data_IF_016199619908
#
_entry.id   IF_016199619908
#
_cell.length_a   1.000
_cell.length_b   1.000
_cell.length_c   1.000
_cell.angle_alpha   90.00
_cell.angle_beta   90.00
_cell.angle_gamma   90.00
#
_symmetry.space_group_name_H-M   'P 1'
#
loop_
_entity.id
_entity.type
_entity.pdbx_description
1 polymer ?
#
# COMPACT_ATOMS: atom_id res chain seq x y z
N UNK A 1 2.89 11.84 9.36
CA UNK A 1 2.39 11.29 10.56
C UNK A 1 0.69 11.44 10.52
N UNK A 2 -0.18 10.32 10.53
CA UNK A 2 -1.50 10.70 11.25
C UNK A 2 -2.12 10.96 12.72
N UNK A 3 -2.67 11.92 12.61
CA UNK A 3 -3.14 12.22 14.21
C UNK A 3 -4.49 11.99 14.07
N UNK A 4 -5.48 10.82 14.69
CA UNK A 4 -7.07 10.26 14.58
C UNK A 4 -7.25 10.37 16.14
N UNK A 5 -8.00 10.03 16.71
CA UNK A 5 -9.07 9.98 18.10
C UNK A 5 -9.68 11.01 18.46
N UNK A 6 -10.82 10.46 19.40
CA UNK A 6 -12.34 11.02 19.29
C UNK A 6 -12.98 11.02 18.10
N UNK A 7 -14.08 10.71 18.62
CA UNK A 7 -15.60 11.12 17.94
C UNK A 7 -15.57 12.85 17.87
N UNK A 8 -16.47 13.57 17.28
CA UNK A 8 -16.78 14.74 16.96
C UNK A 8 -17.65 15.59 18.29
N UNK A 9 -17.50 15.80 19.31
CA UNK A 9 -17.98 16.21 20.46
C UNK A 9 -17.91 15.31 21.71
N UNK A 10 -16.65 14.34 21.15
CA UNK A 10 -16.24 12.89 22.18
C UNK A 10 -15.02 13.55 22.56
N UNK A 11 -13.92 12.61 23.48
CA UNK A 11 -12.92 13.17 23.87
C UNK A 11 -11.78 13.40 23.03
N UNK A 12 -11.29 14.85 23.96
CA UNK A 12 -10.48 15.97 22.93
C UNK A 12 -8.94 15.27 23.42
N UNK A 13 -8.80 15.13 24.67
CA UNK A 13 -8.15 14.87 25.58
C UNK A 13 -6.36 14.20 24.81
N UNK A 14 -7.19 12.71 24.37
CA UNK A 14 -6.15 12.30 23.55
C UNK A 14 -5.68 12.42 22.88
N UNK A 15 -6.16 13.18 21.63
CA UNK A 15 -5.57 13.77 20.58
C UNK A 15 -4.52 14.76 20.95
N UNK A 16 -4.76 15.79 22.29
CA UNK A 16 -3.69 16.83 22.86
C UNK A 16 -2.95 16.15 23.30
N UNK A 17 -2.79 14.90 24.06
CA UNK A 17 -1.36 14.02 24.71
C UNK A 17 -0.97 13.80 23.48
N UNK A 18 -1.58 13.35 22.32
CA UNK A 18 -0.41 12.60 21.47
C UNK A 18 0.15 13.75 20.25
N UNK A 19 -0.25 15.29 20.68
CA UNK A 19 0.15 16.07 19.90
C UNK A 19 1.19 16.70 20.63
N UNK A 20 1.03 17.13 21.90
CA UNK A 20 2.34 16.92 22.51
C UNK A 20 3.44 16.14 22.33
N UNK A 21 3.09 14.89 22.63
CA UNK A 21 4.30 13.89 22.40
C UNK A 21 4.61 14.21 20.85
N UNK A 22 4.01 14.04 19.95
CA UNK A 22 4.56 14.73 18.37
C UNK A 22 5.81 15.92 18.49
N UNK A 23 5.35 16.91 19.26
CA UNK A 23 5.96 17.99 19.72
C UNK A 23 7.39 17.86 20.24
N UNK A 24 7.19 16.36 20.88
CA UNK A 24 8.90 16.27 21.14
C UNK A 24 9.49 15.39 20.82
N UNK A 25 8.57 15.11 19.77
CA UNK A 25 9.77 14.01 19.01
C UNK A 25 10.98 14.19 17.71
N UNK A 26 10.21 16.00 17.60
CA UNK A 26 11.29 17.10 16.79
C UNK A 26 11.71 16.51 15.58
N UNK A 27 10.29 15.70 14.75
CA UNK A 27 10.42 15.36 13.31
C UNK A 27 10.49 16.26 12.27
N UNK A 28 10.58 15.94 11.31
CA UNK A 28 10.29 16.88 10.12
C UNK A 28 9.60 15.97 9.24
N UNK A 29 8.26 15.00 9.83
CA UNK A 29 7.39 14.56 9.17
C UNK A 29 6.47 15.53 9.14
N UNK A 30 5.91 15.96 8.57
CA UNK A 30 4.13 16.61 8.16
C UNK A 30 3.03 15.77 8.90
N UNK A 31 2.54 16.49 9.80
CA UNK A 31 1.40 15.65 10.48
C UNK A 31 -0.26 15.77 9.90
N UNK A 32 -0.97 14.74 9.65
CA UNK A 32 -2.11 15.13 9.22
C UNK A 32 -3.25 15.13 10.17
N UNK A 33 -4.03 16.31 10.97
CA UNK A 33 -4.61 16.21 11.67
C UNK A 33 -6.08 15.67 11.38
N UNK A 34 -6.23 14.79 11.63
CA UNK A 34 -7.85 13.87 11.14
C UNK A 34 -8.74 13.59 12.36
N UNK A 35 -8.53 14.41 13.52
CA UNK A 35 -9.07 14.05 15.02
C UNK A 35 -10.30 14.70 15.14
N UNK A 36 -11.10 14.64 16.49
CA UNK A 36 -12.24 14.97 17.21
C UNK A 36 -12.02 16.42 16.55
N UNK A 37 -12.99 17.44 16.15
CA UNK A 37 -13.00 18.43 15.10
C UNK A 37 -12.97 19.70 15.92
N UNK A 38 -13.60 19.57 17.27
CA UNK A 38 -13.33 20.55 18.56
C UNK A 38 -11.51 20.48 19.08
N UNK A 39 -11.01 19.35 19.26
CA UNK A 39 -9.81 19.28 19.09
C UNK A 39 -8.22 19.64 18.43
N UNK A 40 -9.16 20.07 17.33
CA UNK A 40 -8.41 20.23 15.95
C UNK A 40 -7.46 21.63 16.24
N UNK A 41 -8.40 22.75 16.98
CA UNK A 41 -7.84 24.32 17.09
C UNK A 41 -6.69 24.13 18.04
N UNK A 42 -6.61 23.47 19.17
CA UNK A 42 -6.31 23.12 19.87
C UNK A 42 -4.63 22.65 19.54
N UNK A 43 -4.79 21.71 19.00
CA UNK A 43 -3.66 20.77 18.27
C UNK A 43 -2.88 22.04 17.91
N UNK A 44 -3.84 22.39 16.58
CA UNK A 44 -3.09 23.44 15.58
C UNK A 44 -2.04 24.42 16.35
N UNK A 45 -2.76 25.10 17.22
CA UNK A 45 -1.76 25.76 18.23
C UNK A 45 -0.72 25.48 19.29
N UNK A 46 -0.34 23.94 19.58
CA UNK A 46 0.41 23.74 19.88
C UNK A 46 1.62 23.42 18.59
N UNK A 47 1.13 22.64 17.88
CA UNK A 47 2.36 22.37 16.37
C UNK A 47 2.66 23.84 16.04
N UNK A 48 1.76 24.62 15.99
CA UNK A 48 2.14 26.26 15.27
C UNK A 48 3.44 26.64 16.30
N UNK A 49 3.17 26.76 18.19
CA UNK A 49 4.05 27.26 19.11
C UNK A 49 5.32 26.39 18.73
N UNK A 50 5.09 24.80 18.09
CA UNK A 50 6.26 23.82 18.20
C UNK A 50 7.24 24.14 16.95
N UNK A 51 6.63 24.27 15.67
CA UNK A 51 7.03 24.65 14.48
C UNK A 51 7.06 23.33 13.81
N UNK A 52 6.05 22.18 14.24
CA UNK A 52 5.08 21.07 13.16
C UNK A 52 4.53 21.78 12.31
N UNK A 53 5.53 21.14 10.80
CA UNK A 53 4.26 21.00 9.50
C UNK A 53 3.35 20.05 9.97
N UNK A 54 1.67 21.14 9.24
CA UNK A 54 0.45 20.08 9.70
C UNK A 54 -0.43 20.30 8.54
N UNK A 55 -1.39 19.69 8.01
CA UNK A 55 -2.21 20.21 7.14
C UNK A 55 -3.67 18.99 8.70
N UNK A 56 -4.95 20.12 8.35
CA UNK A 56 -6.06 20.08 9.17
C UNK A 56 -7.44 19.21 7.89
N UNK A 57 -7.56 18.20 8.17
CA UNK A 57 -8.84 17.30 7.32
C UNK A 57 -9.68 17.21 8.28
N UNK A 58 -10.74 16.95 7.96
CA UNK A 58 -12.27 16.21 8.65
C UNK A 58 -11.66 14.90 9.63
N UNK A 59 -12.50 15.26 10.59
CA UNK A 59 -12.14 13.77 11.51
C UNK A 59 -12.58 12.34 10.41
N UNK A 60 -11.36 11.19 10.56
CA UNK A 60 -11.87 10.34 10.00
C UNK A 60 -12.97 8.93 11.16
N UNK A 61 -13.51 9.46 12.25
CA UNK A 61 -14.21 8.95 12.73
C UNK A 61 -15.50 9.87 13.11
N UNK A 62 -16.05 10.67 12.35
CA UNK A 62 -16.69 11.66 12.85
C UNK A 62 -17.88 11.48 14.09
N UNK A 63 -18.16 10.18 13.83
CA UNK A 63 -19.39 9.59 14.55
C UNK A 63 -18.99 7.84 15.00
N UNK A 64 -19.54 7.38 15.78
CA UNK A 64 -19.36 5.97 16.24
C UNK A 64 -19.69 5.03 15.03
N UNK A 65 -18.63 4.24 14.54
CA UNK A 65 -19.16 3.14 13.24
C UNK A 65 -18.96 4.06 12.22
N UNK A 66 -19.09 5.60 11.78
CA UNK A 66 -18.95 5.97 11.02
C UNK A 66 -17.47 6.79 10.36
N UNK A 67 -17.06 6.15 9.12
CA UNK A 67 -15.76 6.41 8.88
C UNK A 67 -15.59 7.37 7.85
N UNK A 68 -14.94 8.02 7.80
CA UNK A 68 -14.68 9.52 6.49
C UNK A 68 -12.86 9.45 6.49
N UNK A 69 -13.05 8.29 5.59
CA UNK A 69 -11.37 8.41 5.33
C UNK A 69 -10.83 9.11 4.10
N UNK A 70 -11.64 9.22 2.99
CA UNK A 70 -11.07 9.87 1.97
C UNK A 70 -10.45 11.44 1.76
N UNK A 71 -10.86 11.76 2.79
CA UNK A 71 -10.20 13.33 3.06
C UNK A 71 -8.80 12.93 3.73
N UNK A 72 -8.62 11.88 5.12
CA UNK A 72 -7.37 11.98 4.90
C UNK A 72 -6.41 11.41 4.05
N UNK A 73 -7.18 10.13 3.30
CA UNK A 73 -6.39 9.74 2.32
C UNK A 73 -5.80 10.54 1.06
N UNK A 74 -6.16 11.31 1.10
CA UNK A 74 -6.01 12.78 -0.11
C UNK A 74 -5.02 13.54 0.35
N UNK A 75 -5.51 13.98 1.44
CA UNK A 75 -4.11 14.84 2.31
C UNK A 75 -2.86 14.00 2.56
N UNK A 76 -2.85 12.77 2.38
CA UNK A 76 -1.77 11.85 3.02
C UNK A 76 -1.26 11.56 1.23
N UNK A 77 -1.93 11.45 0.38
CA UNK A 77 -1.37 11.42 -0.75
C UNK A 77 -0.47 12.31 -1.56
N UNK A 78 -1.41 14.07 -1.02
CA UNK A 78 -0.94 14.66 -1.85
C UNK A 78 0.74 15.37 -0.75
N UNK A 79 0.51 14.90 0.44
CA UNK A 79 2.02 15.23 1.17
C UNK A 79 2.99 14.13 0.72
N UNK A 80 2.64 12.98 0.28
CA UNK A 80 3.48 12.06 -0.07
C UNK A 80 4.10 12.51 -1.54
N UNK A 81 3.22 12.88 -2.39
CA UNK A 81 3.66 13.20 -3.62
C UNK A 81 4.34 14.54 -3.71
N UNK A 82 4.05 15.23 -3.11
CA UNK A 82 5.05 16.79 -2.26
C UNK A 82 6.58 16.69 -1.92
N UNK A 83 6.78 15.01 -0.99
CA UNK A 83 7.84 14.75 -0.92
C UNK A 83 8.81 14.12 -1.75
N UNK A 84 8.02 12.84 -2.42
CA UNK A 84 8.84 12.62 -3.98
C UNK A 84 9.30 13.94 -4.60
N UNK A 85 8.44 14.61 -5.22
CA UNK A 85 9.03 15.53 -6.07
C UNK A 85 10.14 16.60 -5.77
N UNK A 86 10.36 16.42 -4.27
CA UNK A 86 11.72 16.99 -4.02
C UNK A 86 12.51 16.22 -4.00
N UNK A 87 12.65 15.15 -4.26
CA UNK A 87 13.53 14.06 -4.32
C UNK A 87 14.95 14.59 -5.16
N UNK A 88 16.10 14.49 -4.76
CA UNK A 88 17.07 15.16 -5.89
C UNK A 88 17.13 14.07 -7.28
N UNK A 89 17.23 14.93 -8.19
CA UNK A 89 16.90 14.68 -9.68
C UNK A 89 15.39 14.22 -10.08
N UNK A 90 14.26 14.49 -9.55
CA UNK A 90 13.12 14.56 -9.76
C UNK A 90 12.58 15.92 -10.46
N UNK A 91 12.90 16.71 -9.02
CA UNK A 91 12.64 18.50 -10.10
C UNK A 91 13.66 18.25 -11.62
N UNK A 92 14.18 18.82 -11.69
CA UNK A 92 14.93 18.18 -12.78
C UNK A 92 14.67 17.50 -14.33
N UNK A 93 13.84 16.38 -13.75
CA UNK A 93 13.01 15.33 -14.47
C UNK A 93 12.04 16.16 -14.68
N UNK A 94 11.17 16.61 -13.69
CA UNK A 94 10.03 17.22 -13.87
C UNK A 94 9.79 18.66 -14.88
N UNK A 95 10.94 18.98 -14.79
CA UNK A 95 10.91 20.34 -15.73
C UNK A 95 11.30 20.27 -16.96
N UNK A 96 11.34 19.04 -17.38
CA UNK A 96 11.55 18.47 -18.52
C UNK A 96 10.50 17.73 -19.27
N UNK A 97 9.48 17.51 -18.42
CA UNK A 97 8.30 16.57 -18.91
C UNK A 97 6.83 17.81 -18.34
N UNK A 98 5.83 18.01 -19.97
CA UNK A 98 5.23 18.65 -19.51
C UNK A 98 3.79 18.26 -17.98
N UNK A 99 3.14 19.23 -18.29
CA UNK A 99 2.50 20.06 -16.78
C UNK A 99 1.82 18.48 -16.41
N UNK A 100 2.10 17.60 -16.69
CA UNK A 100 1.18 16.36 -16.33
C UNK A 100 1.49 15.69 -14.71
N UNK A 101 0.84 15.71 -14.30
CA UNK A 101 0.95 15.55 -12.58
C UNK A 101 1.53 13.97 -12.88
N UNK A 102 2.91 13.87 -12.02
CA UNK A 102 3.36 12.76 -11.36
C UNK A 102 2.46 11.96 -10.76
N UNK A 103 2.32 10.71 -11.17
CA UNK A 103 1.42 9.39 -10.78
C UNK A 103 2.60 8.51 -9.78
N UNK A 104 2.65 7.91 -8.63
CA UNK A 104 2.87 7.00 -8.10
C UNK A 104 2.54 6.21 -8.69
N UNK A 105 3.46 4.46 -9.18
CA UNK A 105 3.18 3.81 -9.68
C UNK A 105 1.84 2.66 -9.25
N UNK A 106 1.80 2.39 -8.21
CA UNK A 106 0.81 2.26 -7.86
C UNK A 106 -0.43 2.34 -8.33
N UNK A 107 -0.68 3.34 -8.56
CA UNK A 107 -2.19 4.72 -8.25
C UNK A 107 -1.90 4.45 -10.32
N UNK A 108 -0.98 4.28 -10.68
CA UNK A 108 -1.13 4.33 -12.47
C UNK A 108 -1.15 2.94 -12.63
N UNK A 109 -0.82 2.10 -11.74
CA UNK A 109 -1.68 0.42 -11.93
C UNK A 109 -3.18 -0.03 -11.65
N UNK A 110 -3.38 1.00 -10.75
CA UNK A 110 -5.26 1.45 -10.29
C UNK A 110 -5.79 1.44 -11.45
N UNK A 111 -5.08 2.79 -11.91
CA UNK A 111 -5.63 3.22 -13.12
C UNK A 111 -5.55 2.54 -14.41
N UNK A 112 -4.96 2.07 -14.86
CA UNK A 112 -4.47 1.32 -15.50
C UNK A 112 -5.52 -0.38 -15.70
N UNK A 113 -5.29 -1.04 -14.20
CA UNK A 113 -6.85 -2.12 -13.82
C UNK A 113 -7.87 -1.47 -14.34
N UNK A 114 -8.47 -0.54 -13.95
CA UNK A 114 -9.54 -0.21 -14.22
C UNK A 114 -10.17 0.17 -15.45
N UNK A 115 -9.53 0.74 -16.26
CA UNK A 115 -9.39 1.08 -17.63
C UNK A 115 -8.99 -0.38 -18.32
N UNK A 116 -8.53 -1.08 -18.17
CA UNK A 116 -8.53 -2.75 -19.20
C UNK A 116 -10.25 -3.42 -18.55
N UNK A 117 -10.53 -2.93 -17.41
CA UNK A 117 -11.20 -3.84 -16.96
C UNK A 117 -13.22 -3.13 -17.81
N UNK A 118 -12.82 -1.61 -17.62
CA UNK A 118 -14.07 -1.34 -18.45
C UNK A 118 -13.90 -1.09 -19.92
N UNK A 119 -12.78 -0.66 -20.16
CA UNK A 119 -12.38 -0.39 -21.72
C UNK A 119 -12.56 0.79 -21.65
N UNK A 120 -12.39 1.32 -23.48
CA UNK A 120 -12.94 2.96 -24.00
C UNK A 120 -13.89 3.02 -24.68
N UNK A 121 -14.50 3.90 -25.38
CA UNK A 121 -15.24 4.50 -26.23
C UNK A 121 -15.34 3.38 -27.38
N UNK A 122 -14.12 3.08 -27.73
CA UNK A 122 -13.98 2.18 -28.60
C UNK A 122 -13.52 0.83 -29.10
N UNK A 123 -13.30 0.08 -27.65
CA UNK A 123 -12.87 -1.04 -27.03
C UNK A 123 -13.47 -1.60 -25.79
N UNK A 124 -14.08 -2.45 -26.04
CA UNK A 124 -15.19 -3.18 -24.74
C UNK A 124 -13.81 -3.92 -23.51
N UNK A 125 -14.11 -3.35 -22.54
CA UNK A 125 -13.15 -4.10 -21.48
C UNK A 125 -13.07 -5.31 -21.18
N UNK A 126 -12.22 -5.90 -20.77
CA UNK A 126 -11.93 -7.17 -20.14
C UNK A 126 -13.14 -7.82 -19.31
N UNK A 127 -14.03 -6.91 -18.39
CA UNK A 127 -14.62 -7.02 -17.45
C UNK A 127 -13.23 -7.13 -15.81
N UNK A 128 -14.05 -8.34 -14.98
CA UNK A 128 -13.36 -8.40 -14.17
C UNK A 128 -11.86 -9.12 -14.06
N UNK A 129 -11.22 -8.33 -13.16
CA UNK A 129 -9.42 -8.63 -13.29
C UNK A 129 -9.21 -8.48 -11.90
N UNK A 130 -8.08 -9.09 -12.22
CA UNK A 130 -7.08 -9.09 -10.53
C UNK A 130 -5.72 -9.43 -11.63
N UNK A 131 -4.61 -7.77 -11.39
CA UNK A 131 -3.63 -7.56 -11.67
C UNK A 131 -2.72 -7.82 -10.14
N UNK A 132 -1.27 -8.02 -10.64
CA UNK A 132 0.22 -8.56 -9.33
C UNK A 132 1.32 -8.03 -9.95
N UNK A 133 1.32 -6.57 -9.49
CA UNK A 133 2.49 -5.92 -9.21
C UNK A 133 3.82 -6.74 -8.25
N UNK A 134 4.27 -7.46 -8.45
CA UNK A 134 5.41 -7.93 -7.46
C UNK A 134 6.62 -6.98 -7.59
N UNK A 135 7.32 -6.17 -6.90
CA UNK A 135 8.43 -5.72 -6.85
C UNK A 135 9.86 -6.08 -6.07
N UNK A 136 10.30 -5.45 -6.20
CA UNK A 136 11.49 -5.38 -5.39
C UNK A 136 11.54 -5.47 -3.77
N UNK A 137 10.70 -4.98 -2.90
CA UNK A 137 10.38 -4.28 -2.04
C UNK A 137 8.83 -4.77 -1.23
N UNK A 138 7.30 -4.61 -2.51
CA UNK A 138 6.38 -4.78 -2.10
C UNK A 138 5.81 -5.63 -2.95
N UNK A 139 4.61 -6.40 -2.80
CA UNK A 139 3.48 -6.95 -4.01
C UNK A 139 2.50 -6.44 -3.59
N UNK A 140 1.93 -5.98 -4.85
CA UNK A 140 0.32 -5.04 -4.86
C UNK A 140 -0.27 -5.80 -5.54
N UNK A 141 -1.33 -6.68 -4.85
CA UNK A 141 -2.74 -6.90 -5.71
C UNK A 141 -3.66 -5.27 -5.69
N UNK A 142 -4.34 -5.64 -7.37
CA UNK A 142 -4.91 -4.77 -7.92
C UNK A 142 -6.04 -5.90 -8.21
N UNK A 143 -7.71 -5.24 -7.72
CA UNK A 143 -8.36 -5.84 -8.44
C UNK A 143 -9.72 -5.01 -8.86
N UNK A 144 -9.98 -5.44 -10.21
CA UNK A 144 -11.42 -4.55 -10.41
C UNK A 144 -12.63 -5.66 -10.79
N UNK A 145 -13.49 -4.80 -10.17
CA UNK A 145 -14.89 -5.70 -9.97
C UNK A 145 -16.11 -5.60 -10.70
N UNK A 146 -16.54 -6.55 -11.04
CA UNK A 146 -18.06 -6.59 -12.44
C UNK A 146 -18.72 -4.92 -11.29
N UNK A 147 -19.80 -4.38 -12.03
CA UNK A 147 -20.72 -3.41 -11.37
C UNK A 147 -21.72 -4.98 -10.07
N UNK A 148 -21.79 -3.97 -9.57
CA UNK A 148 -22.37 -4.84 -8.45
C UNK A 148 -24.37 -4.96 -9.10
N UNK A 149 -24.75 -4.44 -9.95
CA UNK A 149 -25.93 -4.43 -10.78
C UNK A 149 -25.72 -6.19 -11.97
N UNK A 150 -24.47 -6.52 -12.39
CA UNK A 150 -24.62 -7.49 -12.86
C UNK A 150 -23.97 -9.19 -12.52
N UNK A 151 -23.89 -8.51 -10.60
CA UNK A 151 -23.37 -9.83 -9.77
C UNK A 151 -25.30 -10.54 -9.40
N UNK A 152 -25.00 -11.81 -9.28
CA UNK A 152 -26.20 -12.51 -8.60
C UNK A 152 -26.29 -12.09 -7.22
N UNK A 153 -27.81 -12.59 -6.51
CA UNK A 153 -28.20 -12.08 -5.42
C UNK A 153 -27.06 -12.90 -4.41
N UNK A 154 -26.70 -13.86 -5.22
CA UNK A 154 -26.06 -15.02 -3.85
C UNK A 154 -24.27 -14.31 -4.13
N UNK A 155 -23.95 -13.84 -5.35
CA UNK A 155 -22.47 -13.35 -5.41
C UNK A 155 -22.49 -11.83 -4.52
N UNK A 156 -23.93 -11.17 -4.52
CA UNK A 156 -23.92 -9.78 -3.63
C UNK A 156 -23.99 -10.53 -2.53
N UNK A 157 -24.37 -11.46 -2.12
CA UNK A 157 -24.18 -11.55 -0.42
C UNK A 157 -23.25 -11.81 0.07
N UNK A 158 -21.60 -12.05 -0.48
CA UNK A 158 -20.27 -12.16 -0.72
C UNK A 158 -19.37 -11.57 -0.17
N UNK A 159 -20.40 -10.21 -0.32
CA UNK A 159 -19.38 -9.08 -0.45
C UNK A 159 -19.49 -8.39 0.95
N UNK A 160 -18.37 -8.37 1.29
CA UNK A 160 -18.30 -8.20 2.81
C UNK A 160 -18.65 -6.53 3.27
N UNK A 161 -17.81 -5.80 2.38
CA UNK A 161 -17.70 -4.33 2.37
C UNK A 161 -18.78 -3.16 1.47
N UNK A 162 -19.80 -2.59 2.34
CA UNK A 162 -21.11 -1.49 1.53
C UNK A 162 -20.53 -0.70 0.53
N UNK A 163 -19.03 -0.80 0.82
CA UNK A 163 -18.77 0.45 -0.40
C UNK A 163 -18.47 0.35 -1.91
N UNK A 164 -19.10 1.05 -2.55
CA UNK A 164 -19.64 0.45 -3.67
C UNK A 164 -18.04 1.21 -4.28
N UNK A 165 -17.02 0.48 -4.44
CA UNK A 165 -15.59 0.47 -4.87
C UNK A 165 -15.54 -0.12 -6.30
N UNK A 166 -15.62 0.26 -7.59
CA UNK A 166 -15.28 -0.66 -8.47
C UNK A 166 -13.97 -1.45 -8.53
N UNK A 167 -12.61 -0.76 -7.88
CA UNK A 167 -11.41 -1.24 -7.78
C UNK A 167 -10.71 -0.92 -6.11
N UNK A 168 -10.05 -2.32 -5.83
CA UNK A 168 -9.59 -2.25 -4.53
C UNK A 168 -7.90 -2.56 -4.93
N UNK A 169 -7.06 -2.60 -4.04
CA UNK A 169 -5.54 -2.77 -3.71
C UNK A 169 -5.13 -3.20 -2.27
N UNK A 170 -4.43 -3.66 -1.97
CA UNK A 170 -3.60 -4.34 -1.27
C UNK A 170 -2.20 -4.29 -1.53
N UNK A 171 -1.47 -3.99 -0.37
CA UNK A 171 0.27 -3.81 -0.54
C UNK A 171 0.36 -5.10 0.21
N UNK A 172 1.17 -5.97 0.43
CA UNK A 172 2.32 -6.38 1.00
C UNK A 172 3.63 -5.63 1.60
N UNK A 173 4.16 -5.28 2.26
CA UNK A 173 5.04 -4.55 2.64
C UNK A 173 6.53 -5.41 2.80
N UNK A 174 6.25 -6.66 3.01
CA UNK A 174 7.09 -7.44 3.26
C UNK A 174 7.62 -8.31 2.32
N UNK A 175 6.74 -8.47 1.35
CA UNK A 175 6.93 -9.51 0.50
C UNK A 175 7.55 -8.84 -1.07
N UNK A 176 8.55 -8.51 -1.06
CA UNK A 176 9.46 -8.50 -2.32
C UNK A 176 10.52 -9.07 -2.97
N UNK A 177 10.91 -9.37 -3.95
CA UNK A 177 11.85 -9.95 -4.37
C UNK A 177 13.37 -9.56 -4.51
N UNK A 178 13.51 -8.85 -3.47
CA UNK A 178 14.84 -8.15 -3.20
C UNK A 178 15.12 -7.39 -1.78
N UNK A 179 14.74 -5.95 -1.97
CA UNK A 179 14.71 -5.32 -0.69
C UNK A 179 14.28 -5.95 0.89
N UNK A 180 12.99 -7.24 0.53
CA UNK A 180 12.81 -7.50 1.55
C UNK A 180 12.71 -8.93 1.45
N UNK A 181 13.44 -9.58 0.24
CA UNK A 181 13.15 -11.13 0.33
C UNK A 181 13.23 -12.26 1.05
N UNK A 182 13.74 -11.53 2.43
CA UNK A 182 13.56 -12.56 3.77
C UNK A 182 11.92 -12.62 4.30
N UNK A 183 11.17 -11.52 4.04
CA UNK A 183 10.04 -11.90 4.28
C UNK A 183 9.01 -13.07 3.79
N UNK A 184 9.80 -13.47 2.45
CA UNK A 184 8.70 -14.66 2.09
C UNK A 184 9.02 -15.72 2.87
N UNK A 185 9.99 -16.27 2.85
CA UNK A 185 10.25 -17.60 3.89
C UNK A 185 10.08 -17.07 5.13
N UNK A 186 9.58 -16.30 5.63
CA UNK A 186 9.47 -16.01 7.16
C UNK A 186 7.95 -15.90 7.00
N UNK A 187 7.42 -15.77 6.11
CA UNK A 187 5.90 -15.26 5.82
C UNK A 187 5.11 -16.73 5.81
N UNK A 188 5.89 -17.67 5.03
CA UNK A 188 5.38 -19.43 4.28
C UNK A 188 5.74 -19.95 4.87
N UNK A 189 7.32 -19.74 5.78
CA UNK A 189 8.22 -21.46 5.78
C UNK A 189 9.58 -21.69 4.44
N UNK A 190 10.57 -21.83 4.78
CA UNK A 190 10.96 -22.18 3.54
C UNK A 190 10.92 -23.22 3.14
N UNK A 191 9.94 -24.45 3.75
CA UNK A 191 10.04 -25.73 3.31
C UNK A 191 8.65 -25.58 2.31
N UNK A 192 8.04 -24.11 2.11
CA UNK A 192 6.93 -24.16 0.96
C UNK A 192 7.55 -23.84 0.32
N UNK A 193 8.42 -22.53 0.41
CA UNK A 193 9.36 -22.42 -1.05
C UNK A 193 9.80 -23.32 -2.35
N UNK A 194 10.78 -24.18 -1.36
CA UNK A 194 11.27 -25.53 -1.56
C UNK A 194 10.36 -26.24 -2.48
N UNK A 195 9.07 -26.89 -2.44
CA UNK A 195 7.79 -27.18 -2.49
C UNK A 195 7.28 -26.35 -3.79
N UNK A 196 7.46 -25.14 -3.74
CA UNK A 196 6.83 -24.65 -5.03
C UNK A 196 8.07 -24.45 -6.15
N UNK A 197 9.00 -25.14 -5.75
CA UNK A 197 10.32 -24.91 -6.93
C UNK A 197 9.46 -26.29 -7.98
N UNK A 198 10.39 -25.65 -9.29
CA UNK A 198 10.02 -26.35 -10.72
C UNK A 198 11.23 -27.29 -10.64
N UNK A 199 10.85 -28.22 -10.31
CA UNK A 199 11.85 -29.99 -9.88
C UNK A 199 12.64 -29.50 -8.61
N UNK A 200 13.26 -31.04 -8.28
CA UNK A 200 14.13 -31.37 -7.38
C UNK A 200 15.47 -30.99 -7.44
N UNK A 201 16.32 -29.78 -6.89
CA UNK A 201 17.13 -29.32 -6.86
C UNK A 201 17.91 -29.73 -5.25
N UNK A 202 17.55 -30.52 -4.70
CA UNK A 202 17.92 -30.53 -3.35
C UNK A 202 18.74 -29.39 -2.42
N UNK A 203 17.72 -28.67 -2.54
CA UNK A 203 17.22 -26.58 -2.30
C UNK A 203 17.15 -27.47 -0.52
N UNK A 204 18.17 -27.00 0.12
CA UNK A 204 17.80 -26.81 1.92
C UNK A 204 16.96 -26.01 2.67
N UNK A 205 16.68 -25.52 3.68
CA UNK A 205 15.69 -24.71 4.26
C UNK A 205 16.55 -23.94 4.10
N UNK A 206 17.82 -23.74 4.65
CA UNK A 206 19.07 -23.02 5.02
C UNK A 206 18.94 -22.60 4.16
N UNK A 207 19.56 -23.05 2.68
CA UNK A 207 19.63 -22.06 1.64
C UNK A 207 18.88 -21.44 1.27
N UNK A 208 17.36 -21.63 1.21
CA UNK A 208 16.43 -20.70 1.00
C UNK A 208 16.52 -18.92 1.49
N UNK A 209 16.36 -19.74 3.26
CA UNK A 209 17.12 -18.16 3.78
C UNK A 209 18.58 -17.44 3.31
N UNK A 210 19.29 -18.32 3.12
CA UNK A 210 21.08 -17.35 2.80
C UNK A 210 20.15 -17.02 1.26
N UNK A 211 19.77 -17.55 0.40
CA UNK A 211 19.31 -16.73 -0.99
C UNK A 211 18.57 -15.64 -0.68
N UNK A 212 17.75 -15.53 0.17
CA UNK A 212 16.35 -14.32 0.26
C UNK A 212 17.57 -13.02 1.31
N UNK A 213 18.39 -14.00 1.76
CA UNK A 213 19.44 -12.76 2.57
C UNK A 213 20.26 -12.26 1.19
N UNK A 214 21.04 -13.16 0.42
CA UNK A 214 21.72 -12.61 -0.43
C UNK A 214 21.18 -11.37 -1.40
N UNK A 215 19.94 -12.05 -1.85
CA UNK A 215 18.87 -10.91 -2.48
C UNK A 215 18.71 -9.49 -1.85
N UNK A 216 18.61 -9.73 -0.70
CA UNK A 216 18.51 -8.35 0.12
C UNK A 216 19.79 -7.68 -0.02
N UNK A 217 20.88 -8.01 0.42
CA UNK A 217 22.51 -7.75 0.26
C UNK A 217 22.57 -7.43 -0.86
N UNK A 218 22.01 -7.75 -2.25
CA UNK A 218 22.48 -7.41 -3.34
C UNK A 218 21.03 -7.07 -4.47
N UNK A 219 20.90 -6.04 -4.65
CA UNK A 219 19.08 -5.76 -4.87
C UNK A 219 19.65 -5.40 -6.58
N UNK A 220 20.73 -5.54 -6.74
CA UNK A 220 20.82 -6.25 -8.27
C UNK A 220 21.55 -7.46 -8.76
N UNK A 221 21.18 -8.20 -7.79
CA UNK A 221 22.00 -9.71 -8.33
C UNK A 221 20.71 -10.54 -9.38
N UNK A 222 21.27 -10.79 -10.36
CA UNK A 222 20.18 -11.45 -11.11
C UNK A 222 20.72 -13.60 -11.36
N UNK A 223 19.77 -14.13 -10.89
CA UNK A 223 20.19 -15.25 -11.06
C UNK A 223 20.68 -15.75 -11.54
N UNK A 224 21.82 -16.53 -11.89
CA UNK A 224 22.89 -17.09 -12.34
C UNK A 224 22.77 -18.39 -13.26
N UNK A 225 21.58 -19.36 -13.03
CA UNK A 225 21.59 -20.93 -13.07
C UNK A 225 20.19 -21.18 -12.99
N UNK A 226 19.90 -22.17 -13.38
CA UNK A 226 18.22 -22.49 -13.40
C UNK A 226 17.86 -22.97 -12.00
N UNK A 227 18.95 -23.33 -10.97
CA UNK A 227 18.34 -23.37 -9.69
C UNK A 227 17.77 -22.69 -9.03
N UNK A 228 18.83 -21.74 -8.85
CA UNK A 228 18.85 -20.00 -8.83
C UNK A 228 17.31 -19.33 -8.74
N UNK A 229 17.04 -19.13 -10.60
CA UNK A 229 16.23 -19.03 -11.15
C UNK A 229 14.75 -19.84 -10.76
N UNK A 230 14.77 -20.97 -10.36
CA UNK A 230 13.53 -21.51 -10.14
C UNK A 230 13.50 -21.30 -8.31
N UNK A 231 13.99 -21.03 -7.35
CA UNK A 231 14.30 -20.89 -6.41
C UNK A 231 13.51 -19.32 -6.62
N UNK A 232 13.87 -18.49 -6.98
CA UNK A 232 13.56 -16.86 -7.48
C UNK A 232 11.66 -17.12 -7.53
N UNK A 233 11.62 -17.98 -8.71
CA UNK A 233 10.45 -18.15 -9.17
C UNK A 233 9.53 -18.74 -8.09
N UNK A 234 9.70 -19.97 -7.20
CA UNK A 234 9.36 -20.29 -6.15
C UNK A 234 8.92 -18.90 -5.03
N UNK A 235 10.03 -18.27 -4.53
CA UNK A 235 9.35 -17.35 -3.66
C UNK A 235 8.85 -16.62 -4.78
N UNK A 236 8.49 -16.03 -5.76
CA UNK A 236 7.17 -15.19 -6.50
C UNK A 236 6.49 -15.84 -6.25
N UNK A 237 6.31 -16.88 -6.86
CA UNK A 237 4.56 -17.81 -6.62
C UNK A 237 4.28 -18.03 -4.97
N UNK A 238 5.34 -18.09 -4.25
CA UNK A 238 4.73 -17.68 -2.76
C UNK A 238 4.27 -16.34 -2.07
N UNK A 239 5.08 -15.72 -2.60
CA UNK A 239 4.84 -14.28 -2.30
C UNK A 239 3.71 -13.14 -3.32
N UNK A 240 2.98 -14.15 -4.11
CA UNK A 240 1.72 -13.91 -4.91
C UNK A 240 0.58 -14.47 -4.65
N UNK A 241 0.86 -16.16 -3.65
CA UNK A 241 -0.28 -16.55 -3.21
C UNK A 241 -0.75 -16.15 -2.58
N UNK A 242 0.64 -15.56 -0.81
CA UNK A 242 -0.34 -15.33 0.42
C UNK A 242 -0.50 -13.82 -0.13
N UNK A 243 -0.30 -13.27 -1.25
CA UNK A 243 -0.61 -11.26 -1.38
C UNK A 243 -1.91 -11.53 -1.88
N UNK A 244 -2.37 -12.52 -2.94
CA UNK A 244 -3.72 -12.88 -3.43
C UNK A 244 -4.64 -13.87 -1.84
N UNK A 245 -4.32 -14.69 -0.87
CA UNK A 245 -5.57 -14.36 -0.04
C UNK A 245 -5.97 -13.45 1.00
N UNK A 246 -4.34 -13.02 1.10
CA UNK A 246 -4.74 -11.66 1.94
C UNK A 246 -5.56 -10.90 1.46
N UNK A 247 -5.48 -10.29 0.12
CA UNK A 247 -6.19 -9.18 -0.34
C UNK A 247 -7.99 -10.13 -0.46
N UNK A 248 -8.16 -11.31 -0.78
CA UNK A 248 -8.95 -11.73 -0.58
C UNK A 248 -10.34 -12.03 0.86
N UNK A 249 -9.23 -12.00 1.74
CA UNK A 249 -9.82 -11.70 3.35
C UNK A 249 -9.49 -13.10 4.02
N UNK A 250 -8.49 -13.84 3.87
CA UNK A 250 -8.24 -15.02 4.48
C UNK A 250 -7.13 -15.23 4.75
#
# INVERSE_FOLDING_TARGET
ILLSGGTDGGDEGCALENAEMICELHGKATVIVACNKYAQRAVAELFDKAGVAYVRVPNIMPTIHELNIKPAREAIHEQFIRQITRARGLVEFRAGLSDQAVVPTPGAVLLASELLAKGTYEQEGAGSLILVDIGGATTDIHSALPELEKLSIEERGLIINNEKQFSYRTVEGNLGLRVSATGIPEAVGPNAVIRAMDGDYGVTPDEVLRFAQHLEDHPDYIPADEREKSLERAMATCAINTALRRHAGH
#
